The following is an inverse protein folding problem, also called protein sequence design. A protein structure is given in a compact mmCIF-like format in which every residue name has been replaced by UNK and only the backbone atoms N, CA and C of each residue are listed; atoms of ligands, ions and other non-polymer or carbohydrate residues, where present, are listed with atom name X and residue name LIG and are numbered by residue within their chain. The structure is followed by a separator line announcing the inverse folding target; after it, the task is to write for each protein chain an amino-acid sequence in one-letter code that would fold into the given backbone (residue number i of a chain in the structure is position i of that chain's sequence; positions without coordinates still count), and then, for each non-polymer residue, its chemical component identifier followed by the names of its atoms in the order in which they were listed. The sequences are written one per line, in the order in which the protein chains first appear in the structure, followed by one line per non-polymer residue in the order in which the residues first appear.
data_IF_187762852532
#
_entry.id   IF_187762852532
#
_cell.length_a   1.000
_cell.length_b   1.000
_cell.length_c   1.000
_cell.angle_alpha   90.00
_cell.angle_beta   90.00
_cell.angle_gamma   90.00
#
_symmetry.space_group_name_H-M   'P 1'
#
loop_
_entity.id
_entity.type
_entity.pdbx_description
1 polymer ?
#
# COMPACT_ATOMS: atom_id res chain seq x y z
N UNK A 1 -59.46 61.65 36.38
CA UNK A 1 -59.17 59.98 37.14
C UNK A 1 -60.53 59.77 36.37
N UNK A 2 -60.42 58.44 35.81
CA UNK A 2 -59.36 57.98 35.32
C UNK A 2 -59.28 57.32 33.63
N UNK A 3 -57.88 57.32 33.26
CA UNK A 3 -57.64 56.43 32.09
C UNK A 3 -58.23 55.72 30.98
N UNK A 4 -57.81 56.15 29.85
CA UNK A 4 -58.29 55.13 28.56
C UNK A 4 -57.12 54.08 28.66
N UNK A 5 -57.23 52.37 28.58
CA UNK A 5 -56.86 51.06 28.00
C UNK A 5 -56.56 51.17 26.59
N UNK A 6 -55.47 51.75 25.69
CA UNK A 6 -55.15 51.45 24.77
C UNK A 6 -54.90 50.16 24.32
N UNK A 7 -55.69 49.31 23.36
CA UNK A 7 -54.94 47.85 22.91
C UNK A 7 -53.46 48.40 22.48
N UNK A 8 -52.59 47.07 22.24
CA UNK A 8 -51.39 46.79 21.67
C UNK A 8 -51.33 44.86 21.45
N UNK A 9 -51.69 45.01 20.32
CA UNK A 9 -51.69 43.57 19.57
C UNK A 9 -50.12 43.67 19.16
N UNK A 10 -49.38 42.74 19.84
CA UNK A 10 -48.19 42.62 19.24
C UNK A 10 -48.40 41.31 18.70
N UNK A 11 -48.54 41.49 17.04
CA UNK A 11 -48.22 40.37 15.85
C UNK A 11 -46.56 40.22 15.97
N UNK A 12 -46.14 38.66 16.76
CA UNK A 12 -45.27 38.01 16.77
C UNK A 12 -45.29 37.45 15.52
N UNK A 13 -44.68 38.27 14.21
CA UNK A 13 -44.26 37.24 12.87
C UNK A 13 -43.36 36.33 13.22
N UNK A 14 -43.73 34.79 13.49
CA UNK A 14 -43.21 34.39 13.55
C UNK A 14 -42.29 33.70 12.08
N UNK A 15 -41.23 34.13 11.81
CA UNK A 15 -40.59 33.45 10.82
C UNK A 15 -40.32 32.01 10.66
N UNK A 16 -40.92 31.11 10.12
CA UNK A 16 -40.32 30.40 9.68
C UNK A 16 -39.57 29.81 8.70
N UNK A 17 -38.24 29.89 9.72
CA UNK A 17 -36.75 29.37 8.61
C UNK A 17 -36.74 27.91 8.33
N UNK A 18 -37.69 27.60 7.01
CA UNK A 18 -37.87 26.55 6.25
C UNK A 18 -36.30 25.71 6.11
N UNK A 19 -35.70 25.12 6.93
CA UNK A 19 -34.36 24.54 6.47
C UNK A 19 -34.84 23.65 5.48
N UNK A 20 -34.31 24.05 4.11
CA UNK A 20 -34.54 23.33 2.88
C UNK A 20 -33.39 22.28 3.04
N UNK A 21 -33.74 21.20 3.67
CA UNK A 21 -32.83 19.86 3.48
C UNK A 21 -32.19 19.43 2.42
N UNK A 22 -31.46 20.47 1.78
CA UNK A 22 -30.40 19.69 0.12
C UNK A 22 -30.24 18.40 0.67
N UNK A 23 -31.03 17.11 -0.53
CA UNK A 23 -31.16 16.07 -0.09
C UNK A 23 -29.46 15.78 -1.10
N UNK A 24 -28.71 14.89 -0.27
CA UNK A 24 -27.58 14.58 -1.10
C UNK A 24 -27.71 14.18 -2.14
N UNK A 25 -27.25 14.57 -3.31
CA UNK A 25 -27.17 13.98 -4.61
C UNK A 25 -27.28 12.92 -4.76
N UNK A 26 -28.09 12.47 -5.05
CA UNK A 26 -28.22 10.59 -5.49
C UNK A 26 -27.42 10.47 -6.62
N UNK A 27 -26.75 9.43 -6.02
CA UNK A 27 -25.75 8.94 -6.60
C UNK A 27 -25.82 7.56 -7.38
N UNK A 28 -25.72 7.50 -8.91
CA UNK A 28 -25.74 6.51 -10.00
C UNK A 28 -24.23 6.01 -10.46
N UNK A 29 -24.76 4.65 -10.48
CA UNK A 29 -23.72 3.96 -11.44
C UNK A 29 -23.60 4.86 -12.89
N UNK A 30 -22.02 4.78 -13.26
CA UNK A 30 -21.22 5.71 -14.31
C UNK A 30 -21.08 7.20 -14.19
N UNK A 31 -21.43 7.81 -12.95
CA UNK A 31 -21.70 9.39 -12.50
C UNK A 31 -20.54 9.95 -12.53
N UNK A 32 -20.19 11.16 -13.07
CA UNK A 32 -18.94 11.96 -12.93
C UNK A 32 -19.44 12.98 -11.66
N UNK A 33 -18.57 12.99 -10.68
CA UNK A 33 -18.93 13.41 -9.68
C UNK A 33 -18.20 14.33 -9.44
N UNK A 34 -18.62 15.71 -8.82
CA UNK A 34 -17.88 16.92 -8.93
C UNK A 34 -18.44 17.68 -7.65
N UNK A 35 -18.98 17.21 -7.53
CA UNK A 35 -18.90 17.55 -5.53
C UNK A 35 -19.21 16.40 -4.58
N UNK A 36 -18.89 17.28 -3.00
CA UNK A 36 -19.39 15.87 -2.37
C UNK A 36 -20.21 15.17 -2.26
N UNK A 37 -20.21 13.23 -2.37
CA UNK A 37 -21.13 12.80 -2.39
C UNK A 37 -21.41 11.68 -1.22
N UNK A 38 -22.73 11.60 -0.95
CA UNK A 38 -22.56 10.23 0.46
C UNK A 38 -23.37 9.12 -0.07
N UNK A 39 -23.24 7.95 -0.27
CA UNK A 39 -23.98 7.16 -0.56
C UNK A 39 -24.78 6.67 0.40
N UNK A 40 -26.48 6.50 0.12
CA UNK A 40 -27.79 6.26 0.37
C UNK A 40 -28.16 4.79 0.31
N UNK A 41 -27.79 3.96 -0.61
CA UNK A 41 -27.91 2.83 -0.88
C UNK A 41 -26.73 2.13 -1.50
N UNK A 42 -26.60 0.71 -1.62
CA UNK A 42 -25.21 0.10 -2.57
C UNK A 42 -25.90 0.35 -4.16
N UNK A 43 -24.46 0.42 -4.56
CA UNK A 43 -24.60 0.59 -6.24
C UNK A 43 -24.14 -0.86 -6.54
N UNK A 44 -24.83 -1.51 -7.70
CA UNK A 44 -24.35 -2.36 -8.68
C UNK A 44 -24.36 -2.44 -9.97
N UNK A 45 -23.06 -1.69 -10.74
CA UNK A 45 -22.92 -1.64 -11.50
C UNK A 45 -21.99 -2.12 -12.60
N UNK A 46 -23.14 -2.66 -13.62
CA UNK A 46 -22.99 -4.22 -14.53
C UNK A 46 -22.80 -3.36 -16.15
N UNK A 47 -22.36 -2.01 -16.02
CA UNK A 47 -22.56 -1.49 -17.68
C UNK A 47 -21.21 -0.47 -17.60
N UNK A 48 -20.40 -0.10 -18.55
CA UNK A 48 -20.37 1.18 -18.95
C UNK A 48 -18.42 0.85 -18.61
N UNK A 49 -17.12 1.87 -18.90
CA UNK A 49 -16.03 1.43 -18.14
C UNK A 49 -15.61 1.36 -16.79
N UNK A 50 -16.29 2.51 -16.05
CA UNK A 50 -15.98 2.59 -14.67
C UNK A 50 -17.72 2.87 -13.78
N UNK A 51 -17.29 2.71 -12.55
CA UNK A 51 -18.47 2.80 -11.92
C UNK A 51 -18.89 4.32 -11.08
N UNK A 52 -17.78 4.93 -10.73
CA UNK A 52 -17.42 6.19 -10.85
C UNK A 52 -16.91 6.85 -11.04
N UNK A 53 -16.49 7.98 -12.04
CA UNK A 53 -15.58 9.64 -11.97
C UNK A 53 -15.41 10.35 -11.44
N UNK A 54 -14.22 10.85 -11.21
CA UNK A 54 -14.42 11.72 -10.11
C UNK A 54 -13.58 12.89 -10.93
N UNK A 55 -14.66 13.81 -11.03
CA UNK A 55 -14.49 15.09 -11.67
C UNK A 55 -14.37 16.61 -11.37
N UNK A 56 -13.91 16.59 -9.99
CA UNK A 56 -13.02 17.85 -9.38
C UNK A 56 -11.82 17.79 -8.19
N UNK A 57 -11.46 18.56 -7.80
CA UNK A 57 -10.72 18.33 -7.01
C UNK A 57 -11.27 18.54 -5.66
N UNK A 58 -10.87 18.29 -4.08
CA UNK A 58 -11.55 18.25 -2.93
C UNK A 58 -12.66 17.98 -2.49
N UNK A 59 -12.94 17.20 -3.08
CA UNK A 59 -14.26 16.03 -3.38
C UNK A 59 -14.15 14.77 -2.20
N UNK A 60 -15.17 14.89 -1.58
CA UNK A 60 -15.01 13.35 -0.76
C UNK A 60 -16.46 12.91 -1.25
N UNK A 61 -16.09 11.26 -1.82
CA UNK A 61 -16.98 9.99 -1.40
C UNK A 61 -17.62 9.53 -0.31
N UNK A 62 -17.94 9.70 0.52
CA UNK A 62 -18.48 8.58 1.60
C UNK A 62 -19.12 7.26 0.73
N UNK A 63 -19.10 6.48 1.15
CA UNK A 63 -19.45 5.45 0.95
C UNK A 63 -20.57 4.61 1.85
N UNK A 64 -20.43 5.60 3.11
CA UNK A 64 -21.77 5.58 4.42
C UNK A 64 -21.97 3.83 4.73
N UNK A 65 -21.09 3.23 4.60
CA UNK A 65 -21.58 1.83 5.00
C UNK A 65 -21.93 0.69 3.73
N UNK A 66 -21.93 1.53 2.68
CA UNK A 66 -22.68 0.79 1.55
C UNK A 66 -21.80 0.12 0.66
N UNK A 67 -21.96 -0.70 -0.50
CA UNK A 67 -20.98 -1.40 -1.09
C UNK A 67 -21.54 -0.80 -2.36
N UNK A 68 -20.25 -0.43 -3.09
CA UNK A 68 -20.06 -0.37 -4.45
C UNK A 68 -19.32 -1.43 -5.05
N UNK A 69 -20.42 -2.25 -5.89
CA UNK A 69 -20.26 -3.30 -6.89
C UNK A 69 -19.97 -3.46 -8.29
N UNK A 70 -19.26 -4.33 -8.83
CA UNK A 70 -20.18 -4.26 -10.40
C UNK A 70 -18.91 -5.65 -11.15
N UNK A 71 -18.86 -5.77 -11.98
CA UNK A 71 -17.93 -6.88 -12.91
C UNK A 71 -16.86 -6.59 -13.15
N UNK A 72 -15.97 -7.89 -13.14
CA UNK A 72 -14.39 -8.02 -13.43
C UNK A 72 -13.61 -7.16 -14.41
N UNK A 73 -14.78 -6.67 -15.57
CA UNK A 73 -14.43 -5.65 -16.93
C UNK A 73 -14.27 -4.13 -16.64
N UNK A 74 -14.90 -3.93 -14.88
CA UNK A 74 -15.02 -2.89 -14.55
C UNK A 74 -14.07 -2.23 -13.48
N UNK A 75 -13.78 -0.63 -13.89
CA UNK A 75 -13.19 0.08 -13.01
C UNK A 75 -14.17 0.53 -11.66
N UNK A 76 -13.60 0.31 -10.73
CA UNK A 76 -14.77 0.69 -9.85
C UNK A 76 -14.64 2.75 -9.53
N UNK A 77 -13.62 2.82 -9.00
CA UNK A 77 -13.61 4.56 -9.28
C UNK A 77 -12.38 4.75 -9.75
N UNK A 78 -12.72 6.26 -10.86
CA UNK A 78 -11.59 6.16 -11.13
C UNK A 78 -10.76 8.08 -11.01
N UNK A 79 -9.83 8.42 -10.64
CA UNK A 79 -9.50 9.56 -9.85
C UNK A 79 -8.43 9.93 -11.70
N UNK A 80 -8.27 10.81 -12.28
CA UNK A 80 -7.43 11.14 -12.88
C UNK A 80 -7.21 12.93 -13.25
N UNK A 81 -6.06 12.98 -12.81
CA UNK A 81 -5.72 14.42 -12.46
C UNK A 81 -6.36 14.94 -11.56
N UNK A 82 -6.90 14.56 -10.68
CA UNK A 82 -7.28 15.31 -9.23
C UNK A 82 -7.09 15.27 -8.24
N UNK A 83 -7.03 16.64 -7.21
CA UNK A 83 -6.19 16.45 -5.82
C UNK A 83 -6.70 16.49 -4.78
N UNK A 84 -6.76 16.18 -3.89
CA UNK A 84 -7.31 16.42 -2.23
C UNK A 84 -8.34 15.39 -2.14
N UNK A 85 -8.63 14.61 -3.03
CA UNK A 85 -9.75 13.11 -2.58
C UNK A 85 -9.84 12.41 -1.89
N UNK A 86 -10.64 12.27 -1.17
CA UNK A 86 -11.00 11.13 0.00
C UNK A 86 -12.02 10.18 -0.75
N UNK A 87 -12.24 9.09 -0.47
CA UNK A 87 -12.86 7.93 -0.46
C UNK A 87 -13.05 7.19 0.99
N UNK A 88 -14.08 7.07 1.28
CA UNK A 88 -14.07 6.21 2.91
C UNK A 88 -15.24 5.39 3.26
N UNK A 89 -15.35 4.98 4.43
CA UNK A 89 -16.32 4.47 4.76
C UNK A 89 -17.36 3.47 4.01
N UNK A 90 -16.84 2.18 3.70
CA UNK A 90 -17.83 1.48 2.71
C UNK A 90 -16.71 0.26 2.04
N UNK A 91 -17.51 -0.93 0.96
CA UNK A 91 -17.40 -1.90 0.48
C UNK A 91 -16.88 -1.41 -1.01
N UNK A 92 -15.81 -2.18 -1.41
CA UNK A 92 -15.56 -1.67 -2.98
C UNK A 92 -15.53 -3.41 -3.28
N UNK A 93 -16.19 -3.94 -4.73
CA UNK A 93 -16.11 -5.44 -4.62
C UNK A 93 -16.30 -5.68 -5.70
N UNK A 94 -15.58 -6.59 -6.70
CA UNK A 94 -16.30 -7.65 -7.82
C UNK A 94 -15.48 -7.13 -9.19
N UNK A 95 -14.83 -5.47 -9.11
CA UNK A 95 -14.62 -5.15 -9.92
C UNK A 95 -12.95 -5.70 -10.61
N UNK A 96 -12.33 -5.03 -11.60
CA UNK A 96 -11.29 -5.60 -12.21
C UNK A 96 -9.87 -5.05 -10.89
N UNK A 97 -10.15 -3.44 -10.89
CA UNK A 97 -9.57 -2.59 -10.03
C UNK A 97 -10.52 -1.63 -9.16
N UNK A 98 -10.20 -2.05 -7.81
CA UNK A 98 -11.74 -1.20 -7.01
C UNK A 98 -11.58 0.36 -7.18
N UNK A 99 -10.09 0.91 -6.87
CA UNK A 99 -9.79 2.45 -7.19
C UNK A 99 -8.52 2.62 -8.06
N UNK A 100 -8.49 3.53 -9.05
CA UNK A 100 -7.66 3.85 -9.76
C UNK A 100 -7.51 5.55 -9.64
N UNK A 101 -6.23 5.83 -9.17
CA UNK A 101 -5.63 7.02 -9.70
C UNK A 101 -4.68 7.12 -10.29
N UNK A 102 -4.46 8.17 -11.10
CA UNK A 102 -3.62 8.68 -12.01
C UNK A 102 -2.92 10.46 -11.86
N UNK A 103 -2.23 10.79 -11.68
CA UNK A 103 -1.77 11.87 -11.14
C UNK A 103 -2.85 12.60 -10.73
N UNK A 104 -2.71 12.38 -9.45
CA UNK A 104 -3.89 12.45 -8.37
C UNK A 104 -3.34 12.57 -6.95
N UNK A 105 -2.61 13.63 -6.78
CA UNK A 105 -1.79 13.94 -5.34
C UNK A 105 -2.83 13.97 -4.14
N UNK A 106 -2.60 14.11 -3.31
CA UNK A 106 -2.85 13.93 -1.61
C UNK A 106 -4.91 13.33 -1.78
N UNK A 107 -4.72 12.04 -2.21
CA UNK A 107 -5.48 10.67 -1.99
C UNK A 107 -5.39 10.87 -0.79
N UNK A 108 -7.17 10.05 -0.19
CA UNK A 108 -7.24 9.80 1.40
C UNK A 108 -8.33 8.83 1.11
N UNK A 109 -7.58 7.09 0.95
CA UNK A 109 -8.55 5.84 1.50
C UNK A 109 -8.62 5.93 2.99
N UNK A 110 -9.48 5.59 3.56
CA UNK A 110 -9.95 5.74 5.04
C UNK A 110 -11.05 4.62 5.28
N UNK A 111 -10.80 3.55 5.99
CA UNK A 111 -11.34 2.56 5.76
C UNK A 111 -12.79 1.88 5.00
N UNK A 112 -11.94 1.84 4.17
CA UNK A 112 -12.85 0.98 2.71
C UNK A 112 -12.05 -0.49 2.85
N UNK A 113 -13.26 -1.48 2.69
CA UNK A 113 -12.95 -3.04 2.68
C UNK A 113 -13.17 -3.20 1.24
N UNK A 114 -11.74 -3.89 0.70
CA UNK A 114 -11.76 -4.12 -0.84
C UNK A 114 -11.72 -5.81 -0.93
N UNK A 115 -12.84 -6.17 -1.69
CA UNK A 115 -13.03 -7.74 -1.89
C UNK A 115 -12.92 -8.31 -3.00
N UNK A 116 -12.39 -9.14 -2.84
CA UNK A 116 -12.61 -10.47 -4.36
C UNK A 116 -12.39 -9.51 -5.64
N UNK A 117 -11.40 -8.90 -5.91
CA UNK A 117 -10.83 -8.27 -7.31
C UNK A 117 -9.35 -8.63 -7.52
N UNK A 118 -8.94 -7.89 -8.54
CA UNK A 118 -7.89 -8.47 -9.22
C UNK A 118 -7.11 -7.26 -8.62
N UNK A 119 -6.88 -5.84 -8.81
CA UNK A 119 -6.76 -4.85 -7.92
C UNK A 119 -7.22 -4.42 -7.14
N UNK A 120 -6.69 -3.67 -5.73
CA UNK A 120 -7.51 -2.88 -4.78
C UNK A 120 -7.62 -1.62 -5.04
N UNK A 121 -5.96 -0.86 -4.86
CA UNK A 121 -6.38 0.44 -5.06
C UNK A 121 -5.07 0.58 -5.95
N UNK A 122 -5.01 1.06 -6.97
CA UNK A 122 -3.54 1.64 -7.59
C UNK A 122 -3.59 3.31 -7.63
N UNK A 123 -1.97 3.62 -7.76
CA UNK A 123 -1.45 4.88 -7.33
C UNK A 123 -0.77 5.44 -7.95
N UNK A 124 -0.90 5.48 -9.58
CA UNK A 124 -0.08 6.01 -10.37
C UNK A 124 0.34 7.32 -10.83
N UNK A 125 1.78 7.76 -10.02
CA UNK A 125 1.86 9.25 -10.12
C UNK A 125 1.40 10.17 -9.27
N UNK A 126 1.23 9.34 -7.93
CA UNK A 126 0.36 9.89 -6.87
C UNK A 126 1.10 10.25 -5.93
N UNK A 127 1.62 11.51 -5.05
CA UNK A 127 2.32 12.40 -4.11
C UNK A 127 0.81 12.26 -2.70
N UNK A 128 1.83 12.24 -2.13
CA UNK A 128 1.50 12.24 -0.74
C UNK A 128 0.01 12.08 -0.09
N UNK A 129 -0.26 10.87 -0.92
CA UNK A 129 -1.49 10.01 -0.91
C UNK A 129 -1.16 9.56 0.72
N UNK A 130 -2.40 9.05 1.16
CA UNK A 130 -2.54 8.31 2.72
C UNK A 130 -3.62 7.07 1.95
N UNK A 131 -3.26 6.01 2.76
CA UNK A 131 -3.93 4.33 2.72
C UNK A 131 -4.31 4.45 4.47
N UNK A 132 -5.17 4.18 5.15
CA UNK A 132 -5.56 3.71 6.06
C UNK A 132 -6.44 3.08 6.90
N UNK A 133 -6.47 2.27 7.78
CA UNK A 133 -7.76 1.83 8.36
C UNK A 133 -8.17 0.91 7.52
N UNK A 134 -7.74 0.16 6.27
CA UNK A 134 -8.72 -0.51 4.93
C UNK A 134 -8.23 -1.67 4.98
N UNK A 135 -8.83 -2.70 4.62
CA UNK A 135 -8.75 -4.46 4.45
C UNK A 135 -8.91 -4.63 2.60
N UNK A 136 -7.65 -5.22 2.51
CA UNK A 136 -7.54 -6.33 1.18
C UNK A 136 -7.62 -7.21 1.24
N UNK A 137 -9.08 -7.72 0.60
CA UNK A 137 -8.79 -9.54 1.51
C UNK A 137 -9.27 -10.12 0.07
N UNK A 138 -8.53 -11.08 -0.07
CA UNK A 138 -9.28 -11.82 -1.55
C UNK A 138 -8.60 -11.73 -2.35
N UNK A 139 -7.56 -10.63 -2.78
CA UNK A 139 -7.29 -10.26 -4.09
C UNK A 139 -6.07 -11.12 -4.99
N UNK A 140 -6.94 -11.36 -6.44
CA UNK A 140 -5.56 -11.99 -6.82
C UNK A 140 -4.15 -11.79 -7.70
N UNK A 141 -4.57 -10.17 -7.33
CA UNK A 141 -3.72 -9.47 -7.21
C UNK A 141 -2.71 -8.36 -6.32
N UNK A 142 -2.77 -7.15 -6.45
CA UNK A 142 -2.05 -6.08 -5.68
C UNK A 142 -3.32 -5.36 -4.55
N UNK A 143 -3.02 -5.88 -3.54
CA UNK A 143 -3.84 -4.83 -2.23
C UNK A 143 -3.64 -3.15 -2.60
N UNK A 144 -2.34 -2.78 -2.77
CA UNK A 144 -2.29 -1.32 -3.29
C UNK A 144 -1.16 -1.53 -4.03
N UNK A 145 -0.94 -0.60 -5.35
CA UNK A 145 -0.02 -0.58 -5.97
C UNK A 145 0.52 0.53 -6.04
N UNK A 146 1.78 1.26 -5.89
CA UNK A 146 2.56 2.83 -6.37
C UNK A 146 3.26 2.42 -7.21
N UNK A 147 2.97 3.19 -8.09
CA UNK A 147 3.89 3.23 -9.23
C UNK A 147 4.10 4.96 -10.11
N UNK A 148 5.07 5.04 -10.59
CA UNK A 148 5.10 6.00 -11.80
C UNK A 148 5.23 5.34 -13.13
N UNK A 149 4.24 6.25 -13.73
CA UNK A 149 3.64 5.57 -14.82
C UNK A 149 4.42 5.95 -16.57
N UNK A 150 5.80 7.21 -15.61
CA UNK A 150 6.17 7.89 -16.67
C UNK A 150 7.30 8.72 -16.43
N UNK A 151 8.23 9.10 -16.81
CA UNK A 151 9.41 9.75 -16.38
C UNK A 151 9.39 11.06 -15.54
N UNK A 152 8.37 11.66 -16.08
CA UNK A 152 7.73 12.99 -15.35
C UNK A 152 6.85 12.83 -14.16
N UNK A 153 6.83 11.20 -13.94
CA UNK A 153 5.45 11.49 -12.49
C UNK A 153 6.33 11.00 -11.37
N UNK A 154 5.89 11.82 -10.45
CA UNK A 154 6.27 11.15 -8.89
C UNK A 154 5.20 10.71 -8.38
N UNK A 155 5.52 9.69 -7.57
CA UNK A 155 4.73 8.69 -6.54
C UNK A 155 5.47 8.81 -5.29
N UNK A 156 5.86 9.87 -4.91
CA UNK A 156 6.59 9.92 -3.51
C UNK A 156 5.44 10.42 -1.99
N UNK A 157 6.47 9.86 -0.85
CA UNK A 157 5.43 10.39 0.07
C UNK A 157 4.26 9.86 0.42
N UNK A 158 3.85 8.99 0.21
CA UNK A 158 2.64 7.95 0.19
C UNK A 158 2.85 6.89 1.16
N UNK A 159 1.92 7.35 2.07
CA UNK A 159 1.34 6.59 3.39
C UNK A 159 0.50 5.18 3.57
N UNK A 160 0.97 4.10 3.85
CA UNK A 160 0.06 3.10 3.92
C UNK A 160 0.27 2.50 5.50
N UNK A 161 -0.69 2.52 6.09
CA UNK A 161 -0.65 2.53 7.47
C UNK A 161 -2.04 2.23 8.18
N UNK A 162 -1.77 1.30 9.65
CA UNK A 162 -3.10 0.51 9.64
C UNK A 162 -4.03 -0.69 8.95
N UNK A 163 -3.31 -0.83 7.61
CA UNK A 163 -4.20 -1.74 7.15
C UNK A 163 -3.82 -3.07 7.31
N UNK A 164 -5.45 -4.25 7.01
CA UNK A 164 -5.39 -5.33 6.93
C UNK A 164 -5.07 -6.01 5.34
N UNK A 165 -4.23 -6.80 4.82
CA UNK A 165 -4.08 -7.69 3.78
C UNK A 165 -3.96 -9.39 4.09
N UNK A 166 -5.16 -9.70 3.47
CA UNK A 166 -5.71 -11.33 4.00
C UNK A 166 -6.14 -11.74 2.84
N UNK A 167 -4.97 -12.92 2.24
CA UNK A 167 -5.26 -13.61 1.19
C UNK A 167 -5.07 -12.72 -0.15
N UNK A 168 -3.91 -12.44 -0.06
CA UNK A 168 -3.87 -11.14 -1.51
C UNK A 168 -2.38 -11.71 -1.94
N UNK A 169 -2.54 -12.29 -3.57
CA UNK A 169 -0.99 -11.68 -3.71
C UNK A 169 -0.27 -11.22 -3.58
N UNK A 170 -0.18 -9.68 -3.85
CA UNK A 170 1.05 -8.69 -3.26
C UNK A 170 0.49 -7.88 -2.47
N UNK A 171 0.94 -7.53 -1.10
CA UNK A 171 0.24 -6.78 -0.31
C UNK A 171 0.28 -5.16 -0.61
N UNK A 172 1.65 -4.84 -0.73
CA UNK A 172 1.67 -3.47 -1.10
C UNK A 172 3.01 -3.91 -1.90
N UNK A 173 2.93 -3.33 -3.23
CA UNK A 173 3.68 -3.18 -4.51
C UNK A 173 4.19 -1.42 -4.70
N UNK A 174 5.54 -1.21 -4.70
CA UNK A 174 6.24 0.06 -5.07
C UNK A 174 7.12 0.12 -6.22
N UNK A 175 6.31 0.57 -7.27
CA UNK A 175 7.33 -0.04 -8.53
C UNK A 175 8.04 1.85 -9.37
N UNK A 176 9.02 2.03 -9.44
CA UNK A 176 9.81 3.25 -9.99
C UNK A 176 10.28 3.99 -9.34
N UNK A 177 11.17 4.51 -10.24
CA UNK A 177 12.77 5.46 -9.88
C UNK A 177 12.24 6.78 -8.85
N UNK A 178 11.04 7.28 -9.29
CA UNK A 178 10.40 8.59 -8.92
C UNK A 178 9.69 7.81 -7.93
N UNK A 179 9.51 7.09 -7.15
CA UNK A 179 8.57 6.45 -5.98
C UNK A 179 9.12 6.05 -4.70
N UNK A 180 9.80 7.62 -4.15
CA UNK A 180 10.69 7.72 -2.99
C UNK A 180 9.94 8.34 -1.67
N UNK A 181 10.50 8.20 -0.64
CA UNK A 181 9.92 8.29 0.85
C UNK A 181 8.73 7.96 1.26
N UNK A 182 8.14 6.59 0.55
CA UNK A 182 7.49 6.24 0.56
C UNK A 182 6.71 5.17 2.29
N UNK A 183 5.89 5.00 3.03
CA UNK A 183 6.12 4.86 4.09
C UNK A 183 4.95 3.63 4.80
N UNK A 184 5.01 2.26 4.16
CA UNK A 184 4.72 1.24 4.71
C UNK A 184 4.70 0.69 6.27
N UNK A 185 3.44 1.34 7.01
CA UNK A 185 3.90 1.67 8.84
C UNK A 185 3.08 0.48 9.34
N UNK A 186 3.27 -0.32 10.32
CA UNK A 186 1.81 -0.60 11.25
C UNK A 186 0.51 -1.34 10.43
N UNK A 187 0.87 -2.10 9.55
CA UNK A 187 -0.15 -3.37 8.28
C UNK A 187 0.05 -4.52 9.17
N UNK A 188 -0.91 -5.24 8.99
CA UNK A 188 -1.22 -6.40 9.45
C UNK A 188 -1.39 -7.62 7.71
N UNK A 189 -0.41 -8.52 7.37
CA UNK A 189 -0.20 -9.09 6.06
C UNK A 189 -0.33 -10.57 6.58
N UNK A 190 -1.45 -11.03 5.94
CA UNK A 190 -1.36 -12.61 6.49
C UNK A 190 -1.92 -13.35 5.40
N UNK A 191 -1.17 -14.75 5.05
CA UNK A 191 -1.27 -15.30 3.81
C UNK A 191 -1.27 -14.79 2.66
N UNK A 192 -0.26 -13.58 2.33
CA UNK A 192 -0.11 -13.24 1.12
C UNK A 192 0.37 -14.53 0.21
N UNK A 193 0.27 -14.12 -1.03
CA UNK A 193 0.72 -15.52 -1.57
C UNK A 193 2.16 -15.55 -2.07
N UNK A 194 2.56 -14.35 -3.26
CA UNK A 194 3.51 -13.93 -3.34
C UNK A 194 4.48 -13.06 -2.52
N UNK A 195 4.89 -11.62 -2.61
CA UNK A 195 5.08 -11.00 -1.77
C UNK A 195 4.19 -10.02 -0.69
N UNK A 196 4.60 -9.94 0.66
CA UNK A 196 3.80 -9.25 1.04
C UNK A 196 3.78 -7.96 0.93
N UNK A 197 5.45 -7.00 0.86
CA UNK A 197 5.55 -5.93 0.28
C UNK A 197 6.89 -6.39 -0.66
N UNK A 198 7.05 -5.60 -1.82
CA UNK A 198 7.55 -5.61 -2.41
C UNK A 198 8.00 -3.90 -2.93
N UNK A 199 9.21 -4.05 -3.39
CA UNK A 199 9.94 -2.82 -3.66
C UNK A 199 10.84 -2.87 -4.96
N UNK A 200 10.71 -2.54 -5.87
CA UNK A 200 11.36 -2.79 -7.75
C UNK A 200 11.56 -1.25 -7.40
N UNK A 201 12.73 -1.11 -8.01
CA UNK A 201 13.62 0.38 -8.76
C UNK A 201 12.71 1.29 -7.43
N UNK A 202 12.43 1.26 -6.98
CA UNK A 202 12.12 2.17 -5.81
C UNK A 202 12.80 2.08 -4.37
N UNK A 203 13.73 3.77 -4.08
CA UNK A 203 14.69 3.93 -3.26
C UNK A 203 14.34 4.76 -2.26
N UNK A 204 14.63 5.19 -1.16
CA UNK A 204 14.43 5.66 0.08
C UNK A 204 12.97 5.37 1.20
N UNK A 205 12.74 4.39 1.05
CA UNK A 205 11.21 3.68 0.89
C UNK A 205 11.13 3.56 2.79
N UNK A 206 10.83 3.39 3.71
CA UNK A 206 10.59 3.12 4.62
C UNK A 206 9.32 1.78 5.41
N UNK A 207 10.20 0.73 5.87
CA UNK A 207 8.85 -0.09 6.21
C UNK A 207 9.39 -0.38 7.65
N UNK A 208 7.72 -0.20 8.36
CA UNK A 208 8.28 -0.14 9.96
C UNK A 208 6.95 -1.10 10.68
N UNK A 209 7.18 -1.55 11.72
CA UNK A 209 6.34 -2.38 12.44
C UNK A 209 5.20 -3.13 11.98
N UNK A 210 5.63 -3.16 11.21
CA UNK A 210 4.58 -4.30 10.03
C UNK A 210 4.87 -5.74 10.54
N UNK A 211 3.51 -6.42 10.61
CA UNK A 211 3.04 -7.66 11.47
C UNK A 211 3.12 -8.68 10.04
N UNK A 212 3.85 -9.56 9.37
CA UNK A 212 3.61 -10.29 8.25
C UNK A 212 3.60 -11.57 8.72
N UNK A 213 2.55 -12.63 8.62
CA UNK A 213 2.33 -14.23 9.17
C UNK A 213 1.72 -14.64 7.76
N UNK A 214 2.27 -16.32 8.10
CA UNK A 214 2.18 -17.18 7.20
C UNK A 214 1.95 -16.70 5.70
N UNK A 215 3.30 -16.12 5.35
CA UNK A 215 4.03 -16.25 3.98
C UNK A 215 3.78 -17.17 3.05
N UNK A 216 3.38 -17.05 1.84
CA UNK A 216 3.05 -17.72 0.79
C UNK A 216 4.27 -18.01 -0.21
N UNK A 217 4.50 -18.22 -1.02
CA UNK A 217 5.29 -18.93 -2.08
C UNK A 217 6.83 -17.56 -2.27
N UNK A 218 6.31 -16.55 -2.78
CA UNK A 218 7.10 -15.70 -2.46
C UNK A 218 8.39 -15.01 -1.27
N UNK A 219 9.05 -14.35 -1.05
CA UNK A 219 9.61 -13.32 0.45
C UNK A 219 8.47 -12.22 1.10
N UNK A 220 8.11 -12.53 2.25
CA UNK A 220 7.58 -11.96 3.04
C UNK A 220 7.79 -10.20 2.46
N UNK A 221 9.29 -9.70 2.57
CA UNK A 221 9.96 -8.55 1.56
C UNK A 221 10.59 -8.61 0.58
N UNK A 222 10.24 -8.60 -0.37
CA UNK A 222 11.39 -8.19 -1.63
C UNK A 222 11.60 -7.00 -1.56
N UNK A 223 13.21 -6.56 -1.55
CA UNK A 223 13.77 -5.09 -2.18
C UNK A 223 14.43 -5.70 -3.48
N UNK A 224 14.12 -5.00 -4.67
CA UNK A 224 15.24 -5.35 -5.89
C UNK A 224 15.34 -4.05 -6.68
N UNK A 225 16.15 -4.10 -7.25
CA UNK A 225 17.57 -2.94 -7.61
C UNK A 225 16.97 -1.77 -7.29
N UNK A 226 17.13 -1.51 -5.76
CA UNK A 226 16.84 -0.38 -5.23
C UNK A 226 17.54 0.21 -4.19
N UNK A 227 17.98 1.06 -3.84
CA UNK A 227 18.86 1.82 -2.54
C UNK A 227 18.42 2.47 -1.39
N UNK A 228 18.68 2.61 -0.23
CA UNK A 228 18.47 3.22 0.61
C UNK A 228 17.35 3.43 1.59
N UNK A 229 16.95 2.18 1.13
CA UNK A 229 15.03 1.85 2.00
C UNK A 229 16.00 1.42 3.40
N UNK A 230 14.68 1.51 4.23
CA UNK A 230 15.00 1.19 5.73
C UNK A 230 14.08 0.05 6.58
N UNK A 231 14.00 -1.29 6.83
CA UNK A 231 13.16 -2.46 6.82
C UNK A 231 13.66 -2.30 8.59
N UNK A 232 12.57 -2.07 9.69
CA UNK A 232 12.79 -1.89 10.96
C UNK A 232 11.97 -2.20 11.64
N UNK A 233 11.91 -3.08 12.88
CA UNK A 233 10.85 -3.08 13.98
C UNK A 233 9.74 -3.86 13.37
N UNK A 234 9.60 -4.79 12.42
CA UNK A 234 8.96 -5.58 11.63
C UNK A 234 8.94 -7.08 12.44
N UNK A 235 7.76 -7.69 12.67
CA UNK A 235 7.79 -8.91 12.85
C UNK A 235 7.00 -9.83 11.88
N UNK A 236 8.04 -10.98 11.17
CA UNK A 236 7.67 -11.46 9.94
C UNK A 236 7.46 -13.20 10.41
N UNK A 237 7.15 -13.92 10.38
CA UNK A 237 6.56 -15.47 11.04
C UNK A 237 5.82 -15.99 10.11
N UNK A 238 6.83 -17.58 10.10
CA UNK A 238 6.10 -18.50 9.47
C UNK A 238 6.41 -17.78 7.94
N UNK A 239 7.12 -18.70 6.80
CA UNK A 239 6.75 -18.74 5.28
C UNK A 239 7.79 -19.44 4.66
N UNK A 240 7.40 -20.09 3.43
CA UNK A 240 8.25 -21.11 2.97
C UNK A 240 9.77 -21.07 2.12
N UNK A 241 9.89 -19.27 2.13
CA UNK A 241 11.20 -18.94 1.21
C UNK A 241 12.11 -18.10 2.69
N UNK A 242 11.66 -16.54 1.97
CA UNK A 242 12.60 -15.76 2.69
C UNK A 242 11.69 -14.76 3.70
N UNK A 243 12.13 -14.33 4.98
CA UNK A 243 11.40 -13.07 5.69
C UNK A 243 11.65 -11.44 4.58
N UNK A 244 13.19 -11.72 4.20
CA UNK A 244 13.89 -10.48 3.65
C UNK A 244 14.60 -11.11 2.16
N UNK A 245 14.29 -10.73 1.17
CA UNK A 245 15.31 -10.69 -0.05
C UNK A 245 15.65 -9.03 -0.94
N UNK A 246 16.65 -9.24 -0.78
CA UNK A 246 17.67 -8.37 -1.41
C UNK A 246 17.85 -8.46 -2.59
N UNK A 247 17.49 -8.57 -4.07
CA UNK A 247 18.08 -8.93 -5.11
C UNK A 247 18.12 -7.76 -5.92
N UNK A 248 18.69 -7.74 -7.39
CA UNK A 248 19.38 -7.12 -8.58
C UNK A 248 18.49 -7.76 -9.76
N UNK A 249 17.95 -7.01 -10.38
CA UNK A 249 17.40 -7.39 -12.32
C UNK A 249 16.50 -9.01 -11.82
N UNK A 250 16.23 -8.93 -10.74
CA UNK A 250 14.92 -10.45 -10.83
C UNK A 250 13.95 -9.03 -11.69
N UNK A 251 13.18 -10.30 -12.44
CA UNK A 251 12.14 -9.57 -13.27
C UNK A 251 11.29 -8.76 -12.92
N UNK A 252 11.21 -7.79 -13.09
CA UNK A 252 10.38 -6.62 -12.92
C UNK A 252 9.10 -6.12 -13.84
N UNK A 253 7.68 -6.21 -13.24
CA UNK A 253 6.79 -5.29 -14.18
C UNK A 253 6.50 -4.06 -14.45
N UNK A 254 7.78 -3.10 -13.64
CA UNK A 254 8.38 -1.94 -13.84
C UNK A 254 8.71 -1.57 -15.01
N UNK A 255 7.43 -0.47 -15.69
CA UNK A 255 8.16 0.11 -16.82
C UNK A 255 9.29 0.64 -17.69
N UNK A 256 10.43 0.80 -16.12
CA UNK A 256 11.38 1.63 -16.84
C UNK A 256 12.54 0.33 -16.15
N UNK A 257 13.71 0.19 -16.29
CA UNK A 257 15.17 0.35 -16.00
C UNK A 257 16.58 0.69 -17.04
N UNK A 258 17.26 1.05 -16.05
CA UNK A 258 18.42 1.04 -16.55
C UNK A 258 19.37 0.49 -15.39
N UNK A 259 19.57 0.73 -14.14
CA UNK A 259 19.94 0.58 -12.85
C UNK A 259 19.29 -1.36 -12.25
N UNK A 260 20.73 -2.01 -12.31
CA UNK A 260 20.24 -3.32 -12.22
C UNK A 260 21.17 -4.04 -10.76
N UNK A 261 21.16 -3.16 -9.39
CA UNK A 261 22.23 -3.37 -8.65
C UNK A 261 20.63 -2.80 -7.26
N UNK A 262 20.95 -3.61 -5.81
CA UNK A 262 20.90 -2.93 -5.07
C UNK A 262 21.54 -3.04 -3.81
N UNK A 263 21.82 -1.54 -3.38
CA UNK A 263 22.61 -1.52 -1.93
C UNK A 263 22.30 -0.60 -1.07
N UNK A 264 23.21 -0.40 -0.03
CA UNK A 264 22.88 0.79 0.87
C UNK A 264 21.39 0.70 1.66
N UNK A 265 20.92 -0.91 1.30
CA UNK A 265 19.40 -0.69 2.08
C UNK A 265 19.90 -1.16 3.41
N UNK A 266 19.12 -1.08 4.41
CA UNK A 266 19.32 -1.21 5.96
C UNK A 266 18.01 -2.57 6.72
N UNK A 267 18.30 -3.35 7.05
CA UNK A 267 17.60 -4.35 7.55
C UNK A 267 17.80 -4.43 9.18
N UNK A 268 17.01 -3.73 10.31
CA UNK A 268 17.20 -3.64 11.46
C UNK A 268 16.29 -3.56 12.78
N UNK A 269 16.61 -4.37 13.71
CA UNK A 269 15.65 -4.42 14.60
C UNK A 269 14.19 -5.59 14.31
N UNK A 270 14.36 -5.76 13.13
CA UNK A 270 13.17 -7.24 13.17
C UNK A 270 13.54 -8.48 13.94
N UNK A 271 12.29 -8.87 13.93
CA UNK A 271 11.96 -10.25 14.44
C UNK A 271 11.41 -11.12 13.33
N UNK A 272 12.56 -11.99 13.06
CA UNK A 272 12.15 -13.13 11.86
C UNK A 272 11.92 -14.58 12.46
N UNK A 273 11.16 -15.34 11.99
CA UNK A 273 10.95 -16.61 12.79
C UNK A 273 10.21 -17.58 11.96
N UNK A 274 10.82 -18.75 11.65
CA UNK A 274 10.20 -19.96 10.79
C UNK A 274 9.82 -19.67 9.36
N UNK A 275 11.32 -19.22 8.71
CA UNK A 275 11.51 -18.78 7.20
C UNK A 275 12.18 -20.30 6.72
N UNK A 276 12.76 -20.45 5.75
CA UNK A 276 13.84 -21.60 4.98
C UNK A 276 14.67 -20.88 5.10
N UNK A 277 15.17 -19.46 4.46
CA UNK A 277 16.34 -18.42 4.38
C UNK A 277 15.63 -16.97 4.91
N UNK A 278 16.16 -16.76 6.44
CA UNK A 278 15.46 -15.52 7.09
C UNK A 278 15.80 -14.26 6.35
N UNK A 279 17.00 -14.00 6.03
CA UNK A 279 17.24 -12.80 4.91
C UNK A 279 18.38 -13.60 3.73
N UNK A 280 18.01 -13.42 2.21
CA UNK A 280 18.83 -13.32 1.81
C UNK A 280 19.14 -12.49 0.64
N UNK A 281 20.67 -12.24 0.22
CA UNK A 281 21.29 -11.05 -0.40
C UNK A 281 21.63 -11.84 -1.64
N UNK A 282 20.87 -11.67 -3.11
CA UNK A 282 21.59 -11.76 -4.32
C UNK A 282 21.06 -13.34 -4.85
N UNK A 283 20.98 -13.25 -6.11
CA UNK A 283 20.36 -14.61 -7.03
C UNK A 283 21.44 -15.24 -6.75
N UNK A 284 22.39 -15.12 -6.85
CA UNK A 284 23.68 -16.06 -7.12
C UNK A 284 23.56 -16.82 -8.25
N UNK A 285 23.42 -15.89 -9.53
CA UNK A 285 23.22 -16.50 -11.10
C UNK A 285 24.74 -16.38 -11.23
N UNK A 286 25.81 -15.46 -10.84
CA UNK A 286 26.96 -15.24 -11.47
C UNK A 286 27.79 -14.39 -9.78
N UNK A 287 29.01 -13.93 -10.62
CA UNK A 287 29.71 -13.45 -9.66
C UNK A 287 29.78 -11.50 -9.61
N UNK A 288 29.04 -11.44 -10.44
CA UNK A 288 28.83 -9.59 -10.48
C UNK A 288 28.54 -8.79 -9.17
N UNK A 289 29.13 -7.92 -9.21
CA UNK A 289 28.61 -6.85 -8.04
C UNK A 289 27.59 -6.25 -8.22
N UNK A 290 26.28 -7.05 -7.44
CA UNK A 290 25.45 -6.39 -7.55
C UNK A 290 24.49 -6.16 -6.52
N UNK A 291 24.63 -6.70 -5.26
CA UNK A 291 24.38 -6.19 -4.12
C UNK A 291 25.62 -5.95 -3.20
N UNK A 292 25.52 -4.99 -2.78
CA UNK A 292 26.94 -3.82 -2.14
C UNK A 292 25.98 -2.58 -1.06
N UNK A 293 27.01 -3.43 0.05
CA UNK A 293 26.73 -1.93 1.40
C UNK A 293 25.42 -2.05 2.09
N UNK A 294 24.91 -3.33 1.81
CA UNK A 294 23.62 -3.54 2.67
C UNK A 294 24.06 -3.82 4.10
N UNK A 295 22.89 -3.47 4.70
CA UNK A 295 23.26 -3.37 6.90
C UNK A 295 22.28 -4.77 7.42
N UNK A 296 22.73 -5.50 7.82
CA UNK A 296 21.56 -6.57 8.49
C UNK A 296 22.03 -6.62 9.70
N UNK A 297 21.07 -5.55 10.74
CA UNK A 297 21.64 -5.13 11.72
C UNK A 297 20.76 -5.66 13.33
N UNK A 298 21.41 -6.19 14.29
CA UNK A 298 20.01 -6.05 15.03
C UNK A 298 18.94 -6.92 15.06
N UNK A 299 19.10 -7.87 14.67
CA UNK A 299 17.54 -8.36 14.26
C UNK A 299 17.79 -10.12 15.26
N UNK A 300 16.18 -10.32 15.39
CA UNK A 300 16.32 -11.62 16.39
C UNK A 300 16.07 -12.41 15.35
N UNK A 301 16.73 -13.64 14.94
CA UNK A 301 15.77 -14.36 13.85
C UNK A 301 16.04 -15.96 14.60
N UNK A 302 14.99 -16.35 14.28
CA UNK A 302 14.81 -18.01 15.14
C UNK A 302 14.00 -18.68 14.10
N UNK A 303 14.52 -20.19 14.51
CA UNK A 303 13.94 -21.00 13.88
C UNK A 303 13.92 -21.37 12.42
N UNK A 304 15.14 -20.55 11.40
CA UNK A 304 15.17 -20.79 10.26
C UNK A 304 16.11 -21.97 10.18
N UNK A 305 16.84 -22.60 8.70
CA UNK A 305 17.32 -23.28 8.04
C UNK A 305 18.61 -22.48 7.76
N UNK A 306 18.30 -20.87 7.41
CA UNK A 306 19.91 -20.56 7.24
C UNK A 306 19.55 -19.01 7.55
N UNK A 307 20.23 -18.28 8.29
CA UNK A 307 20.07 -17.04 9.12
C UNK A 307 20.12 -15.95 7.67
N UNK A 308 21.53 -16.04 7.80
CA UNK A 308 21.94 -14.41 6.50
C UNK A 308 22.27 -15.30 5.52
N UNK A 309 22.25 -15.55 4.53
CA UNK A 309 22.58 -15.81 3.02
C UNK A 309 22.97 -15.01 2.31
N UNK A 310 24.35 -14.34 1.89
CA UNK A 310 25.03 -13.93 1.34
C UNK A 310 25.37 -14.73 0.09
N UNK A 311 24.40 -14.41 -1.29
CA UNK A 311 24.72 -15.15 -2.26
C UNK A 311 25.96 -14.64 -3.04
N UNK A 312 26.76 -15.35 -4.58
CA UNK A 312 27.83 -14.94 -5.09
C UNK A 312 28.12 -13.51 -5.79
N UNK A 313 26.97 -12.88 -5.64
CA UNK A 313 26.69 -11.82 -6.25
C UNK A 313 26.65 -10.56 -5.02
N UNK A 314 26.82 -11.00 -3.99
CA UNK A 314 26.71 -10.03 -2.62
C UNK A 314 28.16 -9.46 -2.61
N UNK A 315 28.20 -7.96 -2.24
CA UNK A 315 29.87 -7.95 -2.01
C UNK A 315 29.90 -6.44 -1.13
N UNK A 316 30.62 -6.29 0.08
CA UNK A 316 30.56 -5.82 0.76
C UNK A 316 29.43 -5.08 1.62
N UNK A 317 29.13 -5.81 2.00
CA UNK A 317 27.39 -5.96 2.72
C UNK A 317 28.30 -6.46 4.23
N UNK A 318 27.13 -5.95 4.75
CA UNK A 318 27.72 -6.15 6.60
C UNK A 318 26.12 -6.65 7.33
N UNK A 319 26.74 -8.04 8.31
CA UNK A 319 25.94 -8.14 9.45
C UNK A 319 26.30 -8.01 11.01
N UNK A 320 25.34 -7.45 11.40
CA UNK A 320 26.22 -6.99 12.63
C UNK A 320 25.01 -7.00 14.01
N UNK A 321 25.27 -7.34 14.90
CA UNK A 321 24.66 -7.62 15.96
C UNK A 321 23.35 -8.55 16.12
N UNK A 322 23.67 -9.24 15.12
CA UNK A 322 22.02 -10.20 15.08
C UNK A 322 22.13 -11.41 16.02
N UNK A 323 20.54 -11.55 16.45
CA UNK A 323 20.62 -12.76 17.12
C UNK A 323 20.02 -14.09 16.53
N UNK A 324 20.59 -15.05 16.81
CA UNK A 324 19.89 -16.78 15.96
C UNK A 324 19.80 -17.46 17.48
N UNK A 325 18.72 -18.00 17.10
CA UNK A 325 18.29 -18.91 18.42
C UNK A 325 17.60 -20.33 17.34
N UNK A 326 17.55 -21.35 17.23
CA UNK A 326 16.81 -22.29 16.67
C UNK A 326 17.09 -22.52 15.58
N UNK A 327 18.48 -21.65 14.87
CA UNK A 327 18.65 -21.60 12.97
C UNK A 327 19.70 -22.22 13.05
N UNK A 328 19.51 -22.78 12.09
CA UNK A 328 20.54 -23.84 11.84
C UNK A 328 21.93 -23.89 11.50
N UNK A 329 22.06 -22.55 10.18
CA UNK A 329 23.59 -22.16 9.58
C UNK A 329 23.19 -20.46 10.08
N UNK A 330 23.86 -20.16 11.14
CA UNK A 330 23.48 -18.67 11.00
C UNK A 330 23.81 -17.78 9.80
N UNK A 331 24.90 -17.46 9.31
CA UNK A 331 25.36 -17.45 8.24
C UNK A 331 25.84 -18.30 7.06
N UNK A 332 25.40 -17.79 6.21
CA UNK A 332 26.37 -18.96 5.17
C UNK A 332 26.87 -17.63 3.56
N UNK A 333 28.09 -17.56 3.44
CA UNK A 333 28.32 -16.63 2.73
C UNK A 333 29.55 -16.81 1.58
N UNK A 334 28.40 -16.66 0.32
CA UNK A 334 29.39 -17.32 -1.00
C UNK A 334 29.96 -15.72 -1.50
N UNK A 335 29.65 -14.90 -1.28
CA UNK A 335 29.66 -13.46 -1.32
C UNK A 335 31.46 -13.60 -1.24
N UNK A 336 31.43 -11.77 -1.48
CA UNK A 336 33.15 -11.15 -1.62
C UNK A 336 32.88 -10.02 -0.54
N UNK A 337 33.87 -10.16 0.02
CA UNK A 337 34.29 -8.73 1.51
C UNK A 337 33.10 -8.38 2.39
N UNK A 338 32.51 -9.16 2.61
CA UNK A 338 31.09 -9.13 3.52
C UNK A 338 31.92 -9.50 4.84
N UNK A 339 31.23 -8.72 5.93
CA UNK A 339 31.49 -8.55 7.36
C UNK A 339 30.77 -8.84 8.21
N UNK A 340 30.82 -9.50 8.95
CA UNK A 340 30.06 -10.27 10.05
C UNK A 340 30.28 -11.02 11.48
#
# INVERSE_FOLDING_TARGET
MNTKHIFYILALLAIAVTSTSNAAPLVNCGDYITTNVTLDSDLHCTSGYTALEVGANNITIDLNGHVLSGTSDLMGVLIHARNNVTIKNGWIRGFWGGINTARSDKLRIDNVSFYGMNQGLIMAGTDDGSVTNSDFINLNGTGVRIYTHSAFASADRNTIQNNEFYQVRVGVGICGTSAENNVIADNLMWKTVDNAIALNHANRNKISGNRILDQGDGAAIRINSSFYNDVFNNTLQTGQHSALSILANAASPCLEPAEQRSGKNRFYNNRVDGFDTAINLGLGTDSGRYIEGNGILSNQIHNSNIGIMFRSDAYSNYARDNNFTGTTTPIYDLGINNNY
#
